data_IF_335411766705
#
_entry.id   IF_335411766705
#
_cell.length_a   1.000
_cell.length_b   1.000
_cell.length_c   1.000
_cell.angle_alpha   90.00
_cell.angle_beta   90.00
_cell.angle_gamma   90.00
#
_symmetry.space_group_name_H-M   'P 1'
#
loop_
_entity.id
_entity.type
_entity.pdbx_description
1 polymer ?
#
# COMPACT_ATOMS: atom_id res chain seq x y z
N UNK A 1 -41.02 -11.68 -20.30
CA UNK A 1 -39.22 -11.79 -19.65
C UNK A 1 -39.19 -13.06 -19.10
N UNK A 2 -38.38 -13.27 -19.05
CA UNK A 2 -37.59 -14.93 -17.90
C UNK A 2 -37.17 -13.94 -17.21
N UNK A 3 -37.11 -14.05 -15.79
CA UNK A 3 -36.81 -13.71 -14.41
C UNK A 3 -36.05 -15.04 -14.35
N UNK A 4 -34.69 -14.73 -14.34
CA UNK A 4 -33.55 -15.80 -13.56
C UNK A 4 -33.09 -15.55 -11.80
N UNK A 5 -33.71 -15.89 -11.01
CA UNK A 5 -33.34 -15.95 -9.70
C UNK A 5 -32.06 -16.02 -9.54
N UNK A 6 -31.12 -16.93 -10.29
CA UNK A 6 -29.62 -17.69 -9.66
C UNK A 6 -28.92 -16.63 -10.31
N UNK A 7 -29.34 -15.89 -11.36
CA UNK A 7 -28.37 -14.95 -12.14
C UNK A 7 -28.53 -13.73 -11.21
N UNK A 8 -29.65 -12.76 -10.68
CA UNK A 8 -29.82 -11.75 -9.97
C UNK A 8 -29.06 -11.95 -8.61
N UNK A 9 -29.19 -12.99 -7.87
CA UNK A 9 -28.66 -13.36 -6.82
C UNK A 9 -26.99 -13.48 -7.04
N UNK A 10 -26.56 -14.06 -8.34
CA UNK A 10 -25.04 -13.95 -8.24
C UNK A 10 -24.50 -12.58 -8.37
N UNK A 11 -25.30 -12.13 -8.99
CA UNK A 11 -25.14 -10.26 -9.27
C UNK A 11 -24.72 -9.59 -8.04
N UNK A 12 -26.06 -9.71 -7.20
CA UNK A 12 -25.72 -9.12 -5.89
C UNK A 12 -24.80 -9.37 -4.80
N UNK A 13 -24.22 -11.01 -4.72
CA UNK A 13 -23.08 -11.35 -4.27
C UNK A 13 -22.14 -10.79 -4.63
N UNK A 14 -21.83 -10.20 -5.88
CA UNK A 14 -20.47 -9.73 -6.37
C UNK A 14 -20.50 -8.40 -6.23
N UNK A 15 -21.72 -7.76 -6.09
CA UNK A 15 -22.16 -5.99 -5.65
C UNK A 15 -21.57 -5.83 -3.93
N UNK A 16 -22.55 -6.98 -3.28
CA UNK A 16 -22.20 -6.75 -2.22
C UNK A 16 -19.90 -6.93 -1.91
N UNK A 17 -19.73 -7.78 -2.45
CA UNK A 17 -17.99 -8.12 -2.47
C UNK A 17 -17.44 -6.79 -3.49
N UNK A 18 -17.71 -5.94 -3.83
CA UNK A 18 -17.33 -4.69 -4.08
C UNK A 18 -17.57 -3.57 -3.39
N UNK A 19 -18.35 -3.87 -2.57
CA UNK A 19 -18.86 -2.95 -1.41
C UNK A 19 -18.24 -3.01 -0.11
N UNK A 20 -18.19 -4.61 0.20
CA UNK A 20 -17.43 -4.96 0.85
C UNK A 20 -15.52 -5.00 0.72
N UNK A 21 -15.46 -4.02 -0.18
CA UNK A 21 -14.24 -4.46 -0.51
C UNK A 21 -13.23 -3.13 0.03
N UNK A 22 -12.38 -2.66 1.40
CA UNK A 22 -12.16 -1.79 1.64
C UNK A 22 -11.04 -1.40 0.96
N UNK A 23 -11.12 -0.33 0.36
CA UNK A 23 -10.02 0.57 -0.68
C UNK A 23 -8.59 0.47 0.25
N UNK A 24 -7.56 -0.08 0.18
CA UNK A 24 -6.71 -0.02 1.01
C UNK A 24 -5.79 0.96 0.11
N UNK A 25 -5.45 2.16 1.27
CA UNK A 25 -4.86 3.28 1.28
C UNK A 25 -3.76 2.76 0.55
N UNK A 26 -3.33 3.76 0.03
CA UNK A 26 -1.59 3.92 -0.63
C UNK A 26 -0.64 4.20 0.73
N UNK A 27 0.42 3.66 0.88
CA UNK A 27 1.02 4.28 1.57
C UNK A 27 1.49 5.60 1.71
N UNK A 28 1.90 6.52 2.65
CA UNK A 28 2.81 7.75 2.36
C UNK A 28 4.10 7.31 1.62
N UNK A 29 4.52 6.08 1.88
CA UNK A 29 6.34 5.90 1.40
C UNK A 29 5.84 5.68 0.08
N UNK A 30 5.24 5.29 -0.65
CA UNK A 30 4.28 4.40 -1.98
C UNK A 30 4.97 5.40 -2.74
N UNK A 31 4.70 7.11 -2.62
CA UNK A 31 5.27 8.26 -3.44
C UNK A 31 6.71 8.30 -3.19
N UNK A 32 7.46 7.79 -2.63
CA UNK A 32 8.82 7.96 -2.28
C UNK A 32 9.21 6.20 -3.01
N UNK A 33 8.69 5.62 -3.40
CA UNK A 33 9.03 3.78 -4.04
C UNK A 33 10.24 3.87 -4.08
N UNK A 34 10.29 4.46 -5.58
CA UNK A 34 11.74 4.24 -6.36
C UNK A 34 12.74 5.25 -5.46
N UNK A 35 12.93 5.96 -5.16
CA UNK A 35 13.95 6.21 -3.91
C UNK A 35 14.45 5.43 -2.71
N UNK A 36 13.15 5.05 -2.10
CA UNK A 36 13.73 4.46 -1.02
C UNK A 36 14.20 3.23 -1.53
N UNK A 37 13.53 2.42 -2.88
CA UNK A 37 14.24 0.95 -2.81
C UNK A 37 15.83 1.25 -3.81
N UNK A 38 15.80 2.12 -4.13
CA UNK A 38 17.13 2.73 -4.72
C UNK A 38 18.17 3.19 -3.48
N UNK A 39 17.67 3.64 -2.71
CA UNK A 39 19.13 3.74 -1.74
C UNK A 39 19.29 2.63 -0.92
N UNK A 40 17.89 1.85 -0.75
CA UNK A 40 18.19 0.14 -0.26
C UNK A 40 19.12 -0.56 -0.50
N UNK A 41 18.77 -0.58 -1.90
CA UNK A 41 19.72 -1.56 -2.85
C UNK A 41 20.90 -0.95 -2.91
N UNK A 42 21.37 0.42 -2.48
CA UNK A 42 22.91 1.01 -2.09
C UNK A 42 23.37 0.63 -0.99
N UNK A 43 22.73 0.03 -0.14
CA UNK A 43 23.09 -0.29 1.24
C UNK A 43 22.57 0.50 2.65
N UNK A 44 21.61 1.68 1.79
CA UNK A 44 21.12 2.14 3.09
C UNK A 44 20.00 1.14 4.02
N UNK A 45 20.60 1.88 5.22
CA UNK A 45 19.51 1.03 6.45
C UNK A 45 18.88 1.59 6.49
N UNK A 46 17.31 0.55 7.21
CA UNK A 46 15.85 1.35 7.35
C UNK A 46 15.68 2.64 8.29
N UNK A 47 17.01 2.97 9.36
CA UNK A 47 17.07 4.07 10.26
C UNK A 47 17.86 5.08 9.49
N UNK A 48 18.47 4.94 8.76
CA UNK A 48 19.20 6.18 7.35
C UNK A 48 18.01 6.40 6.44
N UNK A 49 17.07 5.55 5.93
CA UNK A 49 15.98 5.85 4.99
C UNK A 49 15.05 6.49 6.16
N UNK A 50 14.57 6.34 6.97
CA UNK A 50 13.66 7.12 7.76
C UNK A 50 14.14 8.51 7.87
N UNK A 51 15.43 8.80 8.25
CA UNK A 51 16.19 9.89 8.23
C UNK A 51 16.26 10.74 7.44
N UNK A 52 16.38 9.82 5.78
CA UNK A 52 16.38 10.05 4.93
C UNK A 52 14.92 11.23 4.25
N UNK A 53 13.57 10.25 4.45
CA UNK A 53 12.71 10.71 4.04
C UNK A 53 11.94 12.28 5.16
N UNK A 54 12.40 11.91 6.77
CA UNK A 54 12.37 13.66 7.52
C UNK A 54 13.06 14.74 6.79
N UNK A 55 14.51 14.05 6.67
CA UNK A 55 15.22 15.20 6.00
C UNK A 55 14.97 15.77 5.15
N UNK A 56 14.88 15.31 4.16
CA UNK A 56 14.70 15.57 2.27
C UNK A 56 13.41 15.69 1.83
N UNK A 57 12.55 15.18 2.48
CA UNK A 57 11.46 14.80 2.05
C UNK A 57 10.24 15.32 2.96
N UNK A 58 10.55 15.85 4.14
CA UNK A 58 9.53 16.20 5.45
C UNK A 58 8.86 14.93 6.13
N UNK A 59 8.72 14.04 5.49
CA UNK A 59 7.98 12.77 5.56
C UNK A 59 8.39 12.02 7.16
N UNK A 60 7.53 12.60 8.22
CA UNK A 60 7.54 12.30 9.56
C UNK A 60 7.21 10.50 9.61
N UNK A 61 7.72 9.59 9.65
CA UNK A 61 6.75 8.35 9.93
C UNK A 61 7.95 7.08 10.63
N UNK A 62 7.54 6.46 11.33
CA UNK A 62 8.21 5.87 12.37
C UNK A 62 9.26 4.75 11.61
N UNK A 63 10.21 4.58 12.15
CA UNK A 63 11.45 3.40 12.05
C UNK A 63 10.43 2.03 11.22
N UNK A 64 9.66 1.63 12.33
CA UNK A 64 8.83 0.38 12.14
C UNK A 64 7.64 0.26 10.81
N UNK A 65 7.64 1.51 10.14
CA UNK A 65 6.67 1.80 9.29
C UNK A 65 7.53 1.65 7.88
N UNK A 66 8.97 2.00 7.83
CA UNK A 66 9.73 2.00 6.98
C UNK A 66 10.43 0.45 6.63
N UNK A 67 10.70 -0.04 8.05
CA UNK A 67 10.78 -1.47 7.84
C UNK A 67 10.08 -2.23 7.43
N UNK A 68 8.63 -2.07 7.73
CA UNK A 68 7.21 -3.27 7.31
C UNK A 68 7.12 -2.73 5.98
N UNK A 69 7.48 -1.54 5.53
CA UNK A 69 6.81 -1.34 4.22
C UNK A 69 8.08 -1.79 3.35
N UNK A 70 9.89 -1.73 3.95
CA UNK A 70 10.30 -2.64 2.86
C UNK A 70 10.37 -3.86 2.68
N UNK A 71 10.03 -4.41 3.98
CA UNK A 71 9.66 -5.96 3.87
C UNK A 71 8.44 -6.17 2.72
N UNK A 72 7.71 -5.55 2.44
CA UNK A 72 6.94 -5.82 1.46
C UNK A 72 7.05 -5.75 0.19
N UNK A 73 7.68 -4.41 -0.28
CA UNK A 73 8.08 -3.91 -1.04
C UNK A 73 10.02 -3.74 -1.90
N UNK A 74 10.52 -3.94 -0.96
CA UNK A 74 11.79 -3.96 -1.43
C UNK A 74 12.47 -4.94 -1.31
#
# INVERSE_FOLDING_TARGET
MNFNEVNEVAQLKAETKLIARKRKKASKLDVHRYQLCKLFHAGATKAELQRWLIKKKGVRVDWTTVKRWLDKNA
#
